data_IF_615433355327
#
_entry.id   IF_615433355327
#
_cell.length_a   1.000
_cell.length_b   1.000
_cell.length_c   1.000
_cell.angle_alpha   90.00
_cell.angle_beta   90.00
_cell.angle_gamma   90.00
#
_symmetry.space_group_name_H-M   'P 1'
#
loop_
_entity.id
_entity.type
_entity.pdbx_description
1 polymer ?
#
# COMPACT_ATOMS: atom_id res chain seq x y z
N UNK A 1 18.32 -9.84 -8.92
CA UNK A 1 16.45 -9.80 -9.67
C UNK A 1 16.02 -8.61 -8.35
N UNK A 2 15.48 -7.50 -9.09
CA UNK A 2 14.59 -7.08 -8.04
C UNK A 2 13.51 -7.34 -7.74
N UNK A 3 13.51 -7.45 -6.46
CA UNK A 3 12.18 -8.20 -5.82
C UNK A 3 10.73 -7.35 -6.37
N UNK A 4 9.88 -8.64 -6.65
CA UNK A 4 8.64 -8.12 -7.60
C UNK A 4 7.62 -7.28 -6.49
N UNK A 5 6.95 -6.22 -6.85
CA UNK A 5 6.68 -5.39 -6.10
C UNK A 5 5.12 -6.27 -5.38
N UNK A 6 4.88 -5.48 -4.32
CA UNK A 6 3.23 -6.77 -4.19
C UNK A 6 2.18 -5.81 -4.34
N UNK A 7 2.34 -4.53 -4.07
CA UNK A 7 1.25 -3.59 -4.41
C UNK A 7 0.90 -2.57 -5.40
N UNK A 8 2.16 -2.18 -5.69
CA UNK A 8 2.35 -1.18 -6.68
C UNK A 8 2.59 -1.71 -8.27
N UNK A 9 1.97 -1.07 -9.13
CA UNK A 9 2.33 -1.35 -10.10
C UNK A 9 1.50 -2.60 -11.21
N UNK A 10 1.76 -2.68 -12.60
CA UNK A 10 0.56 -3.54 -13.43
C UNK A 10 1.28 -4.94 -12.99
N UNK A 11 2.67 -4.98 -12.38
CA UNK A 11 2.83 -6.78 -12.64
C UNK A 11 3.27 -6.89 -11.39
N UNK A 12 2.26 -6.52 -10.26
CA UNK A 12 2.15 -6.52 -8.70
C UNK A 12 1.63 -7.87 -8.03
N UNK A 13 2.05 -8.23 -7.06
CA UNK A 13 1.05 -9.81 -6.93
C UNK A 13 -0.24 -9.11 -6.71
N UNK A 14 -0.72 -7.50 -6.04
CA UNK A 14 -1.74 -7.60 -5.84
C UNK A 14 -2.47 -7.12 -7.93
N UNK A 15 -1.83 -6.64 -8.66
CA UNK A 15 -2.32 -6.56 -9.86
C UNK A 15 -2.65 -7.91 -10.83
N UNK A 16 -2.03 -8.78 -10.28
CA UNK A 16 -2.17 -10.24 -11.03
C UNK A 16 -3.20 -11.34 -10.28
N UNK A 17 -3.54 -10.68 -9.10
CA UNK A 17 -3.95 -11.87 -7.93
C UNK A 17 -5.31 -11.14 -7.73
N UNK A 18 -5.82 -9.48 -7.48
CA UNK A 18 -6.65 -9.10 -7.45
C UNK A 18 -6.89 -8.47 -8.18
N UNK A 19 -6.18 -8.16 -9.97
CA UNK A 19 -7.20 -7.00 -10.39
C UNK A 19 -6.92 -5.73 -10.11
N UNK A 20 -6.60 -5.19 -9.20
CA UNK A 20 -5.88 -3.80 -8.89
C UNK A 20 -4.38 -3.57 -8.01
N UNK A 21 -4.14 -2.49 -8.45
CA UNK A 21 -2.89 -2.00 -8.34
C UNK A 21 -2.58 -0.39 -7.59
N UNK A 22 -1.65 -0.07 -6.38
CA UNK A 22 -1.20 1.62 -6.56
C UNK A 22 -0.65 1.81 -7.76
N UNK A 23 -0.72 2.98 -8.23
CA UNK A 23 -0.46 3.09 -9.00
C UNK A 23 1.58 3.79 -8.96
N UNK A 24 2.45 3.44 -10.01
CA UNK A 24 3.84 3.44 -9.90
C UNK A 24 4.26 4.52 -10.04
N UNK A 25 5.78 4.74 -9.97
CA UNK A 25 6.13 5.72 -9.57
C UNK A 25 6.89 6.59 -8.05
N UNK A 26 7.24 7.73 -7.48
CA UNK A 26 7.95 8.38 -6.20
C UNK A 26 6.65 7.80 -5.45
N UNK A 27 6.67 7.80 -3.81
CA UNK A 27 6.04 7.62 -3.00
C UNK A 27 5.26 9.00 -3.16
N UNK A 28 4.08 9.34 -2.46
CA UNK A 28 3.66 10.52 -2.22
C UNK A 28 2.15 10.43 -1.22
N UNK A 29 2.09 11.30 -0.22
CA UNK A 29 0.94 10.83 0.62
C UNK A 29 -0.53 10.57 0.16
N UNK A 30 -1.27 10.92 -0.98
CA UNK A 30 -1.70 9.70 -2.17
C UNK A 30 -1.76 8.37 -2.14
N UNK A 31 -0.85 7.78 -2.81
CA UNK A 31 -0.26 6.51 -2.85
C UNK A 31 -0.12 6.08 -1.19
N UNK A 32 1.01 6.72 -0.30
CA UNK A 32 0.56 6.30 1.10
C UNK A 32 -0.77 5.77 1.51
N UNK A 33 -1.85 6.58 1.17
CA UNK A 33 -3.14 6.22 1.89
C UNK A 33 -3.58 5.19 1.04
N UNK A 34 -3.21 4.80 -0.55
CA UNK A 34 -3.90 4.06 -1.39
C UNK A 34 -3.11 2.84 -0.69
N UNK A 35 -1.89 2.68 -0.16
CA UNK A 35 -1.26 1.51 0.70
C UNK A 35 -1.92 0.96 1.50
N UNK A 36 -2.26 2.09 2.27
CA UNK A 36 -2.58 2.05 3.88
C UNK A 36 -4.23 1.12 3.95
N UNK A 37 -4.78 1.58 2.70
CA UNK A 37 -5.97 1.11 2.43
C UNK A 37 -6.12 -0.64 2.36
N UNK A 38 -5.04 -0.75 1.59
CA UNK A 38 -4.93 -2.25 0.60
C UNK A 38 -4.05 -2.95 2.30
N UNK A 39 -3.40 -2.42 3.22
CA UNK A 39 -2.65 -3.24 4.07
C UNK A 39 -3.89 -3.48 5.27
N UNK A 40 -4.86 -2.39 5.62
CA UNK A 40 -6.35 -2.30 6.21
C UNK A 40 -7.15 -3.85 5.65
N UNK A 41 -7.31 -4.00 4.27
CA UNK A 41 -7.90 -4.88 3.86
C UNK A 41 -7.12 -6.12 4.07
N UNK A 42 -6.15 -6.09 4.00
CA UNK A 42 -5.13 -7.66 3.68
C UNK A 42 -5.24 -7.93 5.16
N UNK A 43 -5.35 -7.03 6.34
CA UNK A 43 -5.25 -7.23 8.20
C UNK A 43 -6.94 -7.99 8.34
N UNK A 44 -7.80 -7.10 8.21
CA UNK A 44 -9.11 -7.76 7.99
C UNK A 44 -9.35 -9.24 7.16
N UNK A 45 -9.04 -9.41 6.16
CA UNK A 45 -9.21 -10.72 5.90
C UNK A 45 -8.17 -11.35 6.31
N UNK A 46 -7.27 -11.38 6.76
CA UNK A 46 -6.44 -12.38 7.73
C UNK A 46 -4.93 -12.41 6.64
N UNK A 47 -5.00 -12.42 5.21
CA UNK A 47 -3.49 -12.74 4.57
C UNK A 47 -3.48 -11.83 3.81
N UNK A 48 -1.90 -11.71 3.13
CA UNK A 48 -1.68 -11.08 2.14
C UNK A 48 -0.43 -11.42 0.93
N UNK A 49 0.66 -10.86 0.28
CA UNK A 49 1.82 -11.45 -0.48
C UNK A 49 2.86 -11.17 -0.11
N UNK A 50 3.76 -12.03 -0.67
CA UNK A 50 5.02 -11.81 -0.44
C UNK A 50 5.53 -11.62 -1.69
N UNK A 51 6.87 -11.61 -2.32
CA UNK A 51 7.20 -11.03 -3.45
C UNK A 51 7.74 -11.84 -4.36
N UNK A 52 6.97 -13.33 -4.05
CA UNK A 52 6.60 -14.53 -5.14
C UNK A 52 5.11 -14.56 -5.34
N UNK A 53 4.29 -13.57 -4.89
CA UNK A 53 3.12 -13.59 -5.03
C UNK A 53 2.09 -14.82 -4.16
N UNK A 54 2.88 -15.72 -3.30
CA UNK A 54 2.29 -16.39 -2.72
C UNK A 54 1.58 -15.70 -1.06
N UNK A 55 0.49 -16.36 -0.91
CA UNK A 55 -0.04 -15.97 0.19
C UNK A 55 0.40 -16.34 1.14
N UNK A 56 0.18 -15.13 2.00
CA UNK A 56 0.80 -15.41 3.65
C UNK A 56 0.04 -14.44 4.62
N UNK A 57 0.41 -15.34 5.72
CA UNK A 57 -0.54 -14.75 6.72
C UNK A 57 -0.30 -13.19 7.47
N UNK A 58 -1.15 -12.45 7.37
CA UNK A 58 -1.14 -10.85 7.46
C UNK A 58 -1.31 -10.07 8.92
N UNK A 59 -0.51 -10.46 9.93
CA UNK A 59 -0.32 -10.24 11.02
C UNK A 59 -0.79 -8.65 11.31
N UNK A 60 -0.65 -8.57 12.90
CA UNK A 60 -0.54 -6.89 13.33
C UNK A 60 0.78 -6.61 13.40
N UNK A 61 1.42 -7.25 13.60
CA UNK A 61 3.15 -6.93 13.20
C UNK A 61 3.71 -6.59 11.74
N UNK A 62 3.20 -7.93 10.79
CA UNK A 62 3.46 -7.25 9.52
C UNK A 62 2.54 -6.52 9.30
N UNK A 63 1.67 -5.86 9.41
CA UNK A 63 0.40 -4.83 8.98
C UNK A 63 1.44 -3.47 9.13
N UNK A 64 1.99 -3.45 10.69
CA UNK A 64 2.94 -2.32 11.37
C UNK A 64 4.17 -2.44 10.23
N UNK A 65 4.67 -3.26 9.96
CA UNK A 65 5.79 -3.05 9.42
C UNK A 65 6.14 -2.87 7.77
N UNK A 66 5.10 -3.03 7.44
CA UNK A 66 4.33 -2.26 5.59
C UNK A 66 4.38 -0.67 6.03
N UNK A 67 3.10 -1.00 6.97
CA UNK A 67 2.66 0.41 6.89
C UNK A 67 3.61 1.63 7.33
N UNK A 68 4.70 1.15 8.66
CA UNK A 68 6.21 2.04 8.53
C UNK A 68 7.55 1.89 7.71
N UNK A 69 7.01 0.96 6.76
CA UNK A 69 7.87 1.15 5.12
C UNK A 69 7.49 2.28 4.18
N UNK A 70 6.36 2.48 4.61
CA UNK A 70 6.10 3.65 3.59
C UNK A 70 6.81 4.87 3.61
N UNK A 71 6.95 5.40 5.26
CA UNK A 71 7.47 6.55 5.62
C UNK A 71 9.22 6.15 4.96
N UNK A 72 9.64 5.42 5.46
CA UNK A 72 10.88 5.20 4.57
C UNK A 72 11.19 4.78 3.37
N UNK A 73 10.40 4.33 2.65
CA UNK A 73 10.27 4.70 1.43
C UNK A 73 10.54 5.96 0.65
N UNK A 74 9.55 6.63 1.48
CA UNK A 74 9.42 8.04 0.50
C UNK A 74 10.66 8.55 1.33
N UNK A 75 11.33 8.90 2.35
CA UNK A 75 12.90 9.38 2.47
C UNK A 75 13.97 8.57 1.66
N UNK A 76 14.03 7.22 1.56
CA UNK A 76 15.03 6.92 0.34
C UNK A 76 14.79 7.32 -1.03
N UNK A 77 13.75 7.73 -1.36
CA UNK A 77 13.34 8.42 -2.50
C UNK A 77 13.87 9.62 -2.51
N UNK A 78 13.24 10.47 -1.43
CA UNK A 78 13.70 11.92 -1.33
C UNK A 78 12.86 12.81 -1.32
N UNK A 79 11.62 12.11 -1.03
CA UNK A 79 10.23 12.63 -1.12
C UNK A 79 9.88 13.89 -0.20
N UNK A 80 9.43 14.74 -0.35
CA UNK A 80 8.93 15.95 0.17
C UNK A 80 7.68 15.89 1.51
N UNK A 81 6.72 15.17 1.24
CA UNK A 81 5.71 14.54 2.23
C UNK A 81 6.19 13.52 3.09
N UNK A 82 7.19 13.27 3.43
CA UNK A 82 7.05 11.93 4.35
C UNK A 82 6.90 11.90 5.66
N UNK A 83 6.89 13.64 6.07
CA UNK A 83 6.21 13.72 7.62
C UNK A 83 4.83 13.77 7.91
N UNK A 84 3.80 14.13 6.87
CA UNK A 84 2.68 14.19 6.69
C UNK A 84 2.27 12.27 6.47
N UNK A 85 2.91 11.69 5.90
CA UNK A 85 3.10 10.16 5.65
C UNK A 85 2.74 9.63 6.47
N UNK A 86 3.97 9.68 7.80
CA UNK A 86 4.35 9.50 9.07
C UNK A 86 2.96 9.54 9.71
N UNK A 87 2.63 10.59 9.56
CA UNK A 87 1.63 11.32 10.56
C UNK A 87 0.17 10.21 10.10
N UNK A 88 0.07 10.24 8.74
CA UNK A 88 -1.34 9.53 8.25
C UNK A 88 -0.98 7.87 8.76
N UNK A 89 0.42 7.09 8.97
CA UNK A 89 0.78 5.65 9.37
C UNK A 89 0.10 5.87 10.49
N UNK A 90 0.78 6.97 11.36
CA UNK A 90 0.81 7.11 12.72
C UNK A 90 -0.94 6.92 13.39
N UNK A 91 -1.87 7.28 12.54
CA UNK A 91 -3.00 7.97 12.83
C UNK A 91 -4.18 6.18 12.13
N UNK A 92 -3.25 5.65 11.28
CA UNK A 92 -4.06 4.14 10.67
C UNK A 92 -3.74 3.03 11.77
N UNK A 93 -2.66 3.22 12.35
CA UNK A 93 -1.95 2.15 13.09
C UNK A 93 -2.28 2.41 14.65
N UNK A 94 -2.72 3.29 15.21
CA UNK A 94 -3.62 3.83 15.75
C UNK A 94 -5.04 3.92 16.07
N UNK A 95 -5.59 4.08 14.87
CA UNK A 95 -7.15 3.74 15.15
C UNK A 95 -7.80 2.81 14.19
N UNK A 96 -6.53 2.07 13.40
CA UNK A 96 -6.88 1.23 12.38
C UNK A 96 -8.34 1.15 11.37
N UNK A 97 -8.13 2.91 11.17
CA UNK A 97 -8.88 3.29 9.89
C UNK A 97 -8.00 4.38 8.99
N UNK A 98 -8.74 4.43 8.47
CA UNK A 98 -8.12 5.31 6.98
C UNK A 98 -9.60 6.78 7.36
N UNK A 99 -8.74 7.83 7.68
CA UNK A 99 -9.35 9.50 7.76
C UNK A 99 -9.95 9.18 6.17
N UNK A 100 -11.69 9.98 6.36
CA UNK A 100 -11.94 10.29 5.29
C UNK A 100 -11.22 10.76 3.74
N UNK A 101 -10.88 11.96 3.94
CA UNK A 101 -9.76 12.63 3.30
C UNK A 101 -8.85 11.69 2.32
N UNK A 102 -8.49 10.91 2.99
CA UNK A 102 -7.14 9.81 2.47
C UNK A 102 -7.96 8.91 2.02
N UNK A 103 -9.03 8.37 2.40
CA UNK A 103 -9.97 7.19 1.86
C UNK A 103 -10.29 8.08 0.16
N UNK A 104 -10.40 8.67 -0.08
CA UNK A 104 -10.92 9.69 -1.34
C UNK A 104 -9.49 9.83 -2.18
N UNK A 105 -8.43 10.12 -1.61
CA UNK A 105 -7.17 10.00 -2.17
C UNK A 105 -6.95 8.71 -3.02
N UNK A 106 -6.99 7.91 -1.85
CA UNK A 106 -6.47 6.13 -1.84
C UNK A 106 -6.97 5.68 -3.29
N UNK A 107 -8.57 5.70 -3.23
CA UNK A 107 -9.47 5.68 -4.51
C UNK A 107 -8.79 6.11 -5.78
N UNK A 108 -8.20 7.52 -6.04
CA UNK A 108 -7.55 7.77 -6.65
C UNK A 108 -6.69 7.58 -7.91
N UNK A 109 -5.26 6.60 -6.56
CA UNK A 109 -4.31 5.86 -6.83
C UNK A 109 -4.32 4.27 -6.69
N UNK A 110 -5.70 3.75 -6.49
CA UNK A 110 -5.87 2.70 -6.79
C UNK A 110 -6.33 2.00 -8.34
N UNK A 111 -5.48 1.64 -9.11
CA UNK A 111 -6.13 1.25 -10.54
C UNK A 111 -6.43 0.08 -10.78
N UNK A 112 -7.32 0.04 -11.25
CA UNK A 112 -8.03 -1.27 -12.06
C UNK A 112 -7.67 -1.93 -13.39
N UNK A 113 -6.88 -3.22 -13.59
CA UNK A 113 -6.93 -3.74 -14.37
C UNK A 113 -7.73 -3.69 -15.23
N UNK A 114 -7.78 -2.99 -16.46
CA UNK A 114 -8.59 -2.74 -17.57
C UNK A 114 -7.78 -3.96 -18.50
N UNK A 115 -8.59 -5.21 -18.71
CA UNK A 115 -8.80 -6.19 -20.04
C UNK A 115 -8.76 -5.35 -21.14
N UNK A 116 -7.94 -5.04 -21.86
CA UNK A 116 -8.04 -4.73 -23.07
C UNK A 116 -8.24 -5.94 -23.49
N UNK A 117 -9.68 -6.26 -24.15
CA UNK A 117 -10.15 -7.13 -24.93
C UNK A 117 -9.79 -7.18 -26.29
#
# INVERSE_FOLDING_TARGET
MEKRSIYSGPQSCYAIAEGIYVEGGRMDLAKAAAHLYLHMRDLERGFTYDHECRRIKMTPELFEARSKFLVKLCREQGGSDCDEIEKLVNYVLKNYELPTWALEQARRKIVKVTRLM
#
